data_IF_580338479337
#
_entry.id   IF_580338479337
#
_cell.length_a   1.000
_cell.length_b   1.000
_cell.length_c   1.000
_cell.angle_alpha   90.00
_cell.angle_beta   90.00
_cell.angle_gamma   90.00
#
_symmetry.space_group_name_H-M   'P 1'
#
loop_
_entity.id
_entity.type
_entity.pdbx_description
1 polymer ?
#
# COMPACT_ATOMS: atom_id res chain seq x y z
N UNK A 1 -16.60 9.23 15.31
CA UNK A 1 -15.37 9.38 14.95
C UNK A 1 -15.10 7.92 13.86
N UNK A 2 -14.18 7.45 15.02
CA UNK A 2 -13.70 6.01 14.45
C UNK A 2 -14.63 4.94 13.51
N UNK A 3 -15.23 4.89 14.29
CA UNK A 3 -17.54 4.15 13.80
C UNK A 3 -17.64 4.95 12.85
N UNK A 4 -17.76 6.33 12.43
CA UNK A 4 -17.79 6.60 11.27
C UNK A 4 -16.99 6.38 10.16
N UNK A 5 -15.72 6.80 10.38
CA UNK A 5 -14.45 5.95 9.28
C UNK A 5 -14.52 4.84 8.19
N UNK A 6 -15.75 3.73 9.23
CA UNK A 6 -15.46 2.69 8.94
C UNK A 6 -16.79 2.66 8.29
N UNK A 7 -17.94 3.14 8.17
CA UNK A 7 -19.10 3.34 7.51
C UNK A 7 -18.74 3.63 6.15
N UNK A 8 -18.09 4.73 5.42
CA UNK A 8 -17.00 5.04 4.97
C UNK A 8 -16.91 3.88 3.55
N UNK A 9 -16.33 2.98 4.03
CA UNK A 9 -15.36 1.79 3.49
C UNK A 9 -16.34 0.57 3.72
N UNK A 10 -17.50 0.93 3.34
CA UNK A 10 -18.56 -0.80 3.90
C UNK A 10 -18.87 -0.85 2.50
N UNK A 11 -18.06 -0.88 0.84
CA UNK A 11 -18.48 -1.71 0.05
C UNK A 11 -17.35 -2.74 -0.24
N UNK A 12 -17.88 -3.74 -0.55
CA UNK A 12 -17.39 -4.98 -1.12
C UNK A 12 -15.73 -5.21 -1.10
N UNK A 13 -15.69 -3.89 -2.26
CA UNK A 13 -14.04 -4.18 -2.66
C UNK A 13 -13.14 -3.36 -2.24
N UNK A 14 -13.54 -2.31 -1.37
CA UNK A 14 -13.17 -1.35 -0.50
C UNK A 14 -12.67 -2.57 1.06
N UNK A 15 -13.91 -3.12 1.51
CA UNK A 15 -13.54 -3.91 2.39
C UNK A 15 -12.30 -5.32 2.62
N UNK A 16 -12.75 -5.56 0.67
CA UNK A 16 -11.53 -6.62 0.25
C UNK A 16 -10.16 -6.16 0.34
N UNK A 17 -9.77 -4.58 -0.22
CA UNK A 17 -8.82 -4.07 0.36
C UNK A 17 -8.56 -4.21 1.51
N UNK A 18 -9.05 -3.68 2.09
CA UNK A 18 -8.61 -3.79 3.44
C UNK A 18 -8.32 -5.16 4.82
N UNK A 19 -8.63 -5.79 3.88
CA UNK A 19 -8.56 -7.38 4.28
C UNK A 19 -7.14 -7.99 3.52
N UNK A 20 -6.91 -7.36 2.42
CA UNK A 20 -5.40 -7.44 1.63
C UNK A 20 -4.65 -6.62 2.37
N UNK A 21 -4.29 -5.41 3.14
CA UNK A 21 -3.71 -5.16 3.56
C UNK A 21 -3.29 -5.26 4.88
N UNK A 22 -4.58 -5.90 5.33
CA UNK A 22 -3.87 -7.09 6.73
C UNK A 22 -3.49 -8.24 6.48
N UNK A 23 -3.78 -8.98 5.51
CA UNK A 23 -2.95 -9.99 4.92
C UNK A 23 -1.98 -10.10 4.30
N UNK A 24 -1.27 -9.15 3.52
CA UNK A 24 0.10 -8.42 3.05
C UNK A 24 0.74 -8.51 4.22
N UNK A 25 0.55 -7.62 5.47
CA UNK A 25 1.36 -6.94 5.90
C UNK A 25 1.75 -8.08 7.43
N UNK A 26 0.86 -9.37 7.20
CA UNK A 26 0.94 -10.35 8.33
C UNK A 26 1.83 -11.50 7.89
N UNK A 27 1.50 -11.31 6.41
CA UNK A 27 2.20 -12.54 5.61
C UNK A 27 3.78 -12.11 5.79
N UNK A 28 3.94 -10.77 5.58
CA UNK A 28 5.50 -9.78 5.89
C UNK A 28 5.78 -9.59 7.21
N UNK A 29 4.84 -10.49 8.32
CA UNK A 29 5.70 -10.04 9.52
C UNK A 29 5.68 -8.86 10.29
N UNK A 30 5.08 -7.74 9.58
CA UNK A 30 5.37 -6.46 9.95
C UNK A 30 3.42 -5.74 10.03
N UNK A 31 3.17 -6.90 10.89
CA UNK A 31 1.60 -6.75 11.45
C UNK A 31 1.52 -5.25 12.17
N UNK A 32 0.65 -3.87 11.61
CA UNK A 32 0.69 -3.03 12.29
C UNK A 32 -0.38 -2.32 11.53
N UNK A 33 -0.99 -1.05 12.01
CA UNK A 33 -1.48 -0.20 11.22
C UNK A 33 -0.71 1.37 10.82
N UNK A 34 0.42 1.29 11.23
CA UNK A 34 1.63 1.98 10.12
C UNK A 34 2.23 1.50 9.19
N UNK A 35 2.34 -0.09 8.95
CA UNK A 35 2.01 -0.78 8.24
C UNK A 35 1.55 -0.88 6.51
N UNK A 36 0.30 -1.16 6.88
CA UNK A 36 -1.11 -0.72 6.20
C UNK A 36 -1.11 0.45 5.63
N UNK A 37 -0.43 1.55 6.55
CA UNK A 37 -0.78 2.85 5.89
C UNK A 37 0.61 2.98 5.08
N UNK A 38 1.57 2.81 4.98
CA UNK A 38 2.82 2.75 4.41
C UNK A 38 2.66 1.40 2.98
N UNK A 39 1.67 0.50 3.50
CA UNK A 39 1.65 -0.55 1.96
C UNK A 39 0.44 0.23 1.35
N UNK A 40 -0.67 0.68 1.75
CA UNK A 40 -1.46 2.07 1.00
C UNK A 40 -0.82 3.04 0.28
N UNK A 41 -0.39 3.95 1.12
CA UNK A 41 0.54 4.90 0.18
C UNK A 41 1.56 4.18 -0.60
N UNK A 42 1.98 3.65 -0.86
CA UNK A 42 2.54 3.13 -1.91
C UNK A 42 2.31 2.61 -3.06
N UNK A 43 0.82 2.49 -2.57
CA UNK A 43 0.03 1.35 -3.51
C UNK A 43 -0.46 2.39 -5.15
N UNK A 44 -0.74 3.48 -4.10
CA UNK A 44 -1.33 4.73 -5.17
C UNK A 44 -0.02 5.14 -6.27
N UNK A 45 0.95 4.22 -5.63
CA UNK A 45 1.91 4.78 -7.15
C UNK A 45 2.68 3.77 -7.78
N UNK A 46 2.51 1.92 -7.45
CA UNK A 46 3.01 1.29 -7.53
C UNK A 46 1.97 -0.07 -8.11
N UNK A 47 0.71 0.17 -7.66
CA UNK A 47 -0.41 -0.57 -7.73
C UNK A 47 -0.02 -2.18 -7.26
N UNK A 48 0.23 -2.05 -6.36
CA UNK A 48 0.14 -3.58 -5.44
C UNK A 48 -1.61 -3.96 -5.14
N UNK A 49 -2.26 -3.27 -5.13
CA UNK A 49 -3.62 -4.15 -5.23
C UNK A 49 -4.16 -3.07 -6.40
N UNK A 50 -4.55 -1.98 -6.02
CA UNK A 50 -5.66 -1.03 -6.76
C UNK A 50 -4.66 -0.59 -8.22
N UNK A 51 -5.50 -0.63 -9.08
CA UNK A 51 -4.94 -0.05 -10.09
C UNK A 51 -5.89 1.51 -10.46
N UNK A 52 -4.73 2.70 -10.46
CA UNK A 52 -4.98 4.21 -10.59
C UNK A 52 -4.84 5.08 -12.09
N UNK A 53 -5.64 4.64 -12.94
CA UNK A 53 -5.63 5.35 -13.91
C UNK A 53 -5.56 6.98 -13.95
N UNK A 54 -4.94 7.63 -15.25
CA UNK A 54 -4.54 8.88 -15.29
C UNK A 54 -5.99 9.93 -15.13
N UNK A 55 -6.59 9.33 -15.45
CA UNK A 55 -8.07 10.23 -15.05
C UNK A 55 -8.16 10.38 -13.75
N UNK A 56 -8.09 9.24 -12.55
CA UNK A 56 -8.23 9.27 -11.11
C UNK A 56 -8.08 10.19 -10.15
N UNK A 57 -8.54 10.49 -10.01
CA UNK A 57 -8.13 11.87 -8.56
C UNK A 57 -8.19 11.08 -7.29
N UNK A 58 -7.38 11.16 -6.75
CA UNK A 58 -6.76 10.14 -5.31
C UNK A 58 -5.52 11.20 -4.92
N UNK A 59 -6.04 11.80 -3.65
CA UNK A 59 -4.96 12.55 -2.48
C UNK A 59 -4.18 12.05 -2.25
N UNK A 60 -3.24 11.51 -3.12
CA UNK A 60 -1.51 11.00 -2.41
C UNK A 60 -1.29 11.43 -1.26
N UNK A 61 -0.95 12.60 -1.31
CA UNK A 61 -0.45 13.27 -0.59
C UNK A 61 -0.99 12.94 1.62
N UNK A 62 -2.29 12.82 1.14
CA UNK A 62 -3.04 12.65 2.21
C UNK A 62 -2.68 11.07 2.68
N UNK A 63 -2.72 10.54 2.01
CA UNK A 63 -2.05 8.99 1.91
C UNK A 63 -0.67 8.71 2.82
N UNK A 64 0.54 9.51 2.07
CA UNK A 64 2.17 9.90 2.64
C UNK A 64 1.96 10.76 4.01
N UNK A 65 0.80 11.73 4.58
CA UNK A 65 1.02 11.87 5.53
C UNK A 65 0.34 10.94 6.69
N UNK A 66 -0.56 10.40 6.47
CA UNK A 66 -1.12 9.47 7.23
C UNK A 66 -0.08 8.38 7.94
N UNK A 67 0.64 7.81 6.26
CA UNK A 67 1.83 6.73 6.28
C UNK A 67 3.01 7.31 7.26
N UNK A 68 3.33 8.35 7.44
CA UNK A 68 4.14 9.28 8.15
C UNK A 68 3.95 9.55 9.61
N UNK A 69 3.04 10.07 9.71
CA UNK A 69 2.37 10.20 11.02
C UNK A 69 2.25 9.16 11.62
N UNK A 70 1.58 7.96 11.58
CA UNK A 70 1.66 6.15 11.89
C UNK A 70 2.95 6.13 12.40
N UNK A 71 3.98 6.11 11.39
CA UNK A 71 5.07 5.60 11.85
C UNK A 71 5.76 6.57 13.19
N UNK A 72 5.83 7.89 13.10
CA UNK A 72 6.25 8.52 14.54
C UNK A 72 5.21 8.19 15.58
N UNK A 73 4.36 7.83 15.27
CA UNK A 73 3.24 7.56 16.97
C UNK A 73 3.87 6.65 17.10
N UNK A 74 4.42 5.39 16.43
CA UNK A 74 4.65 4.00 16.83
C UNK A 74 6.31 4.17 17.03
N UNK A 75 6.99 5.31 16.57
CA UNK A 75 8.34 5.37 17.36
C UNK A 75 8.29 5.81 18.77
N UNK A 76 7.09 7.23 18.74
CA UNK A 76 6.69 7.59 20.35
C UNK A 76 6.36 6.61 21.07
N UNK A 77 5.72 5.62 21.02
CA UNK A 77 5.01 4.15 21.80
C UNK A 77 6.11 3.27 21.77
N UNK A 78 7.23 3.48 21.27
CA UNK A 78 8.51 2.00 20.80
C UNK A 78 8.09 0.94 20.61
N UNK A 79 7.04 1.19 19.76
CA UNK A 79 5.81 -0.11 18.87
C UNK A 79 6.33 -0.27 17.82
N UNK A 80 7.74 0.25 17.14
CA UNK A 80 7.76 -0.15 15.49
C UNK A 80 8.17 -1.64 15.40
N UNK A 81 7.60 -1.69 13.95
CA UNK A 81 8.45 -3.75 13.38
C UNK A 81 9.40 -2.90 12.76
N UNK A 82 10.56 -3.45 12.71
CA UNK A 82 11.24 -3.43 11.22
C UNK A 82 11.27 -4.20 10.16
N UNK A 83 11.43 -3.27 9.15
CA UNK A 83 11.77 -4.14 7.96
C UNK A 83 11.79 -5.17 8.04
N UNK A 84 10.82 -6.27 7.39
CA UNK A 84 11.06 -7.94 7.32
C UNK A 84 11.59 -7.99 5.80
N UNK A 85 12.25 -9.46 5.70
CA UNK A 85 13.00 -9.79 4.06
C UNK A 85 11.53 -9.61 2.74
N UNK A 86 10.35 -10.18 3.55
CA UNK A 86 9.38 -10.34 2.72
C UNK A 86 8.57 -9.15 2.16
N UNK A 87 8.55 -7.94 3.54
CA UNK A 87 8.13 -6.47 2.99
C UNK A 87 8.95 -6.04 1.97
N UNK A 88 10.47 -5.89 2.20
CA UNK A 88 11.39 -5.58 1.41
C UNK A 88 11.65 -6.14 0.04
N UNK A 89 11.39 -7.52 -0.48
CA UNK A 89 10.70 -8.01 -1.35
C UNK A 89 9.30 -7.23 -2.11
N UNK A 90 8.95 -7.72 -1.73
CA UNK A 90 7.37 -7.15 -2.65
C UNK A 90 7.53 -5.87 -2.57
N UNK A 91 7.87 -4.69 -1.77
CA UNK A 91 8.11 -2.94 -2.42
C UNK A 91 9.43 -3.19 -3.23
N UNK A 92 10.54 -4.34 -3.33
CA UNK A 92 11.36 -3.71 -4.34
C UNK A 92 10.76 -4.38 -5.69
N UNK A 93 10.11 -5.12 -5.71
CA UNK A 93 9.28 -5.98 -7.21
C UNK A 93 8.29 -5.14 -7.68
N UNK A 94 7.51 -4.39 -6.37
CA UNK A 94 6.35 -3.87 -6.89
C UNK A 94 6.79 -2.51 -7.86
N UNK A 95 8.24 -1.47 -7.00
CA UNK A 95 8.92 -0.70 -7.83
C UNK A 95 9.52 -0.84 -9.09
N UNK A 96 10.22 -2.44 -9.42
CA UNK A 96 10.34 -2.84 -10.52
C UNK A 96 9.33 -2.97 -11.16
N UNK A 97 7.98 -3.41 -11.19
CA UNK A 97 7.35 -3.53 -12.09
C UNK A 97 6.66 -2.33 -12.45
N UNK A 98 6.59 -0.97 -11.37
CA UNK A 98 6.23 0.00 -12.18
C UNK A 98 7.21 1.10 -12.98
N UNK A 99 8.31 0.69 -12.40
CA UNK A 99 9.26 1.37 -13.29
C UNK A 99 9.08 0.69 -14.83
N UNK A 100 9.07 -0.80 -15.05
CA UNK A 100 8.92 -1.29 -16.41
C UNK A 100 7.71 -0.76 -17.38
N UNK A 101 6.78 -0.21 -16.24
CA UNK A 101 5.41 0.11 -17.23
C UNK A 101 5.43 1.53 -17.54
N UNK A 102 6.22 2.30 -16.53
CA UNK A 102 6.61 3.83 -17.17
C UNK A 102 7.58 3.34 -18.79
N UNK A 103 8.44 2.68 -18.39
CA UNK A 103 9.54 2.63 -19.36
C UNK A 103 8.75 2.09 -20.76
N UNK A 104 7.70 1.10 -20.69
CA UNK A 104 6.58 0.98 -21.54
C UNK A 104 6.19 1.81 -22.19
N UNK A 105 5.33 2.64 -21.64
CA UNK A 105 4.55 3.85 -21.78
C UNK A 105 5.36 4.90 -22.77
N UNK A 106 6.72 5.23 -22.35
CA UNK A 106 7.45 6.37 -22.73
C UNK A 106 8.20 5.52 -24.36
N UNK A 107 8.56 4.64 -24.21
CA UNK A 107 8.70 3.77 -25.32
C UNK A 107 7.23 3.77 -26.46
N UNK A 108 6.30 3.76 -26.03
CA UNK A 108 5.00 3.71 -26.88
C UNK A 108 4.66 5.59 -27.48
N UNK A 109 5.05 6.40 -26.00
CA UNK A 109 4.70 7.78 -26.64
C UNK A 109 5.98 8.44 -27.78
N UNK A 110 5.20 9.59 -28.40
CA UNK A 110 5.89 10.36 -29.23
C UNK A 110 6.44 11.76 -28.19
N UNK A 111 5.65 11.67 -27.34
CA UNK A 111 6.06 12.88 -26.45
C UNK A 111 7.08 12.77 -25.45
N UNK A 112 8.64 12.81 -25.76
CA UNK A 112 9.47 13.08 -23.80
C UNK A 112 8.85 14.00 -23.16
N UNK A 113 7.59 13.55 -22.23
CA UNK A 113 8.27 14.28 -20.80
C UNK A 113 6.72 13.67 -20.40
N UNK A 114 7.16 12.47 -19.79
CA UNK A 114 5.99 11.89 -18.53
C UNK A 114 6.92 11.80 -17.23
N UNK A 115 6.78 12.69 -16.09
CA UNK A 115 7.84 12.47 -14.54
C UNK A 115 7.50 11.34 -14.61
N UNK A 116 8.15 11.14 -13.37
CA UNK A 116 7.93 9.48 -12.69
C UNK A 116 6.56 9.42 -12.07
N UNK A 117 6.55 7.94 -12.72
CA UNK A 117 4.54 7.51 -11.89
C UNK A 117 5.10 7.73 -10.61
N UNK A 118 5.82 7.22 -10.13
CA UNK A 118 6.18 7.08 -8.30
C UNK A 118 6.66 9.02 -8.03
N UNK A 119 5.63 9.08 -6.86
CA UNK A 119 5.74 9.77 -6.08
C UNK A 119 7.08 10.59 -5.60
N UNK A 120 7.44 11.61 -5.17
CA UNK A 120 9.10 11.69 -4.71
C UNK A 120 9.42 11.25 -3.37
N UNK A 121 7.83 11.21 -2.72
CA UNK A 121 7.88 10.43 -0.81
C UNK A 121 8.07 8.89 -1.37
N UNK A 122 7.51 8.11 -2.11
CA UNK A 122 7.40 6.59 -2.47
C UNK A 122 8.96 6.56 -3.13
N UNK A 123 9.33 7.25 -4.31
CA UNK A 123 11.17 7.27 -4.87
C UNK A 123 12.23 7.17 -3.50
N UNK A 124 11.69 8.10 -2.59
CA UNK A 124 13.30 8.03 -1.45
C UNK A 124 12.62 6.79 -0.94
N UNK A 125 11.66 6.49 -0.19
CA UNK A 125 10.76 5.48 0.12
C UNK A 125 11.58 3.97 -0.19
N UNK A 126 10.74 3.42 -1.68
CA UNK A 126 11.91 2.86 -2.60
C UNK A 126 12.99 2.97 -2.89
N UNK A 127 13.84 3.80 -2.82
CA UNK A 127 15.02 4.26 -3.33
C UNK A 127 15.11 3.83 -4.65
N UNK A 128 14.16 4.61 -5.20
CA UNK A 128 13.72 4.67 -7.13
C UNK A 128 14.25 6.13 -7.38
N UNK A 129 15.00 6.25 -8.38
CA UNK A 129 15.26 7.44 -8.72
C UNK A 129 15.48 7.75 -10.42
N UNK A 130 15.28 8.71 -11.25
CA UNK A 130 15.41 8.83 -12.64
C UNK A 130 16.52 7.95 -13.47
N UNK A 131 16.65 6.67 -14.53
CA UNK A 131 17.79 6.53 -14.73
C UNK A 131 17.96 5.19 -13.91
N UNK A 132 16.70 4.94 -12.39
CA UNK A 132 17.14 3.51 -12.54
C UNK A 132 17.05 2.43 -12.73
N UNK A 133 18.44 1.87 -12.67
CA UNK A 133 18.43 0.10 -13.38
C UNK A 133 17.59 -0.92 -13.24
N UNK A 134 16.66 -1.30 -14.26
CA UNK A 134 15.48 -2.30 -13.71
C UNK A 134 16.18 -3.83 -13.54
N UNK A 135 17.25 -4.24 -14.09
CA UNK A 135 17.83 -5.13 -14.36
C UNK A 135 18.33 -5.35 -13.29
N UNK A 136 19.59 -4.43 -12.77
CA UNK A 136 20.33 -4.43 -11.49
C UNK A 136 18.94 -4.52 -10.08
N UNK A 137 17.86 -4.23 -10.31
CA UNK A 137 17.00 -4.25 -8.95
C UNK A 137 15.98 -5.63 -9.06
N UNK A 138 15.96 -5.83 -10.13
CA UNK A 138 15.38 -7.16 -10.36
C UNK A 138 16.43 -8.22 -9.78
N UNK A 139 17.77 -8.06 -10.01
CA UNK A 139 18.63 -8.88 -9.59
C UNK A 139 18.78 -8.87 -8.28
N UNK A 140 18.74 -7.64 -7.61
CA UNK A 140 18.70 -7.52 -6.33
C UNK A 140 17.51 -8.03 -5.52
N UNK A 141 16.37 -8.64 -6.10
CA UNK A 141 15.05 -9.12 -5.75
C UNK A 141 15.05 -10.45 -5.62
N UNK A 142 15.95 -10.96 -7.00
CA UNK A 142 16.52 -12.46 -7.24
C UNK A 142 16.97 -12.68 -6.04
N UNK A 143 18.04 -12.06 -5.42
CA UNK A 143 19.15 -12.57 -4.42
C UNK A 143 18.57 -12.20 -2.86
N UNK A 144 17.76 -11.55 -2.53
CA UNK A 144 16.75 -11.12 -1.26
C UNK A 144 16.08 -12.47 -1.08
N UNK A 145 15.41 -12.80 -2.86
CA UNK A 145 14.52 -14.08 -2.89
C UNK A 145 15.07 -15.71 -2.69
N UNK A 146 16.16 -15.68 -3.01
CA UNK A 146 16.96 -16.82 -2.49
C UNK A 146 17.47 -16.92 -1.09
N UNK A 147 18.23 -15.54 -0.34
CA UNK A 147 18.24 -15.45 1.22
C UNK A 147 17.15 -15.78 2.00
N UNK A 148 15.93 -15.54 1.42
CA UNK A 148 14.58 -16.04 2.44
C UNK A 148 14.21 -16.87 1.47
N UNK A 149 14.55 -18.30 0.80
CA UNK A 149 14.22 -19.21 0.77
C UNK A 149 13.44 -19.74 -0.20
N UNK A 150 12.94 -18.41 -1.05
CA UNK A 150 11.51 -18.83 -2.00
C UNK A 150 11.97 -18.99 -3.27
N UNK A 151 12.35 -20.31 -3.63
CA UNK A 151 13.15 -21.37 -4.55
C UNK A 151 11.95 -21.06 -5.64
N UNK A 152 10.81 -21.19 -5.83
CA UNK A 152 10.01 -21.31 -6.87
C UNK A 152 9.27 -19.71 -7.63
N UNK A 153 9.66 -18.92 -6.20
CA UNK A 153 9.64 -17.53 -7.00
C UNK A 153 10.68 -17.19 -7.44
N UNK A 154 12.10 -17.53 -6.82
CA UNK A 154 13.56 -17.54 -8.04
C UNK A 154 13.39 -17.46 -8.99
N UNK A 155 12.96 -19.35 -9.24
CA UNK A 155 12.99 -19.65 -10.51
C UNK A 155 12.19 -18.93 -11.77
N UNK A 156 10.90 -18.40 -11.08
CA UNK A 156 9.52 -17.66 -12.15
C UNK A 156 11.24 -16.56 -12.32
N UNK A 157 10.90 -15.53 -11.39
CA UNK A 157 11.96 -14.35 -11.16
C UNK A 157 13.23 -14.44 -12.05
N UNK A 158 14.74 -15.65 -12.11
CA UNK A 158 15.51 -16.00 -12.90
C UNK A 158 14.74 -15.97 -14.55
N UNK A 159 13.98 -16.66 -14.54
CA UNK A 159 13.08 -17.01 -16.16
C UNK A 159 12.84 -15.93 -17.03
N UNK A 160 11.92 -14.64 -16.29
CA UNK A 160 11.89 -13.43 -16.17
C UNK A 160 12.71 -12.57 -16.96
N UNK A 161 14.05 -12.49 -15.97
CA UNK A 161 15.32 -11.92 -16.74
C UNK A 161 15.47 -11.98 -17.09
N UNK A 162 15.47 -13.62 -17.78
CA UNK A 162 16.42 -14.23 -19.27
C UNK A 162 15.64 -13.07 -20.26
N UNK A 163 14.32 -12.98 -19.90
CA UNK A 163 13.33 -12.67 -21.51
C UNK A 163 13.34 -11.29 -20.91
N UNK A 164 14.12 -10.42 -20.23
CA UNK A 164 13.99 -8.87 -20.01
C UNK A 164 14.22 -8.37 -21.63
N UNK A 165 13.33 -7.40 -21.91
CA UNK A 165 13.30 -6.94 -23.04
C UNK A 165 14.71 -5.93 -23.42
N UNK A 166 15.25 -5.75 -24.36
CA UNK A 166 16.55 -4.90 -24.62
C UNK A 166 15.69 -3.72 -25.31
N UNK A 167 16.94 -2.80 -25.08
CA UNK A 167 16.82 -1.16 -25.61
C UNK A 167 16.02 -1.01 -26.33
N UNK A 168 16.09 -1.62 -27.33
CA UNK A 168 15.61 -1.35 -28.97
C UNK A 168 14.15 -2.50 -28.90
N UNK A 169 13.56 -2.95 -27.68
CA UNK A 169 12.49 -3.55 -27.75
C UNK A 169 11.43 -2.32 -27.68
N UNK A 170 9.83 -2.57 -28.42
CA UNK A 170 8.98 -1.97 -28.24
C UNK A 170 8.18 -2.13 -26.90
N UNK A 171 7.55 -0.80 -26.77
CA UNK A 171 6.60 -0.39 -25.37
C UNK A 171 5.88 -1.60 -25.32
N UNK A 172 4.94 -2.37 -26.03
CA UNK A 172 4.52 -3.74 -26.05
C UNK A 172 5.22 -4.92 -25.29
N UNK A 173 6.60 -4.81 -25.97
CA UNK A 173 6.54 -5.49 -25.51
C UNK A 173 7.62 -5.65 -23.79
N UNK A 174 7.72 -4.32 -23.66
CA UNK A 174 8.03 -3.88 -22.66
C UNK A 174 6.82 -4.01 -21.68
N UNK A 175 5.38 -4.11 -22.11
CA UNK A 175 4.14 -3.86 -21.18
C UNK A 175 4.13 -5.02 -20.72
N UNK A 176 4.08 -6.31 -22.01
CA UNK A 176 4.09 -7.64 -21.59
C UNK A 176 5.30 -8.62 -20.30
N UNK A 177 6.20 -7.98 -20.28
CA UNK A 177 7.46 -8.20 -19.72
C UNK A 177 6.92 -7.93 -17.96
N UNK A 178 6.44 -6.25 -17.79
CA UNK A 178 5.88 -6.08 -16.96
C UNK A 178 4.78 -6.69 -16.28
N UNK A 179 3.87 -6.91 -17.04
CA UNK A 179 2.27 -7.78 -17.09
C UNK A 179 2.83 -9.08 -16.48
N UNK A 180 4.35 -10.02 -17.04
CA UNK A 180 4.50 -11.35 -16.27
C UNK A 180 4.62 -11.17 -15.40
N UNK A 181 6.06 -10.05 -14.92
CA UNK A 181 5.98 -9.94 -13.50
C UNK A 181 5.47 -9.52 -12.46
N UNK A 182 4.08 -8.71 -13.04
CA UNK A 182 3.00 -8.42 -12.11
C UNK A 182 2.15 -10.09 -11.67
N UNK A 183 2.16 -10.98 -12.72
CA UNK A 183 1.13 -12.35 -12.33
C UNK A 183 2.73 -13.19 -11.00
N UNK A 184 3.65 -13.19 -11.49
CA UNK A 184 4.72 -13.85 -10.30
C UNK A 184 4.74 -12.94 -8.94
N UNK A 185 4.52 -11.57 -8.73
CA UNK A 185 4.11 -10.85 -7.98
C UNK A 185 2.74 -11.53 -6.83
N UNK A 186 1.67 -11.40 -7.74
CA UNK A 186 0.13 -12.04 -7.37
C UNK A 186 0.72 -13.72 -7.00
N UNK A 187 0.69 -14.64 -7.44
CA UNK A 187 0.78 -16.16 -7.72
C UNK A 187 2.09 -15.83 -5.87
N UNK A 188 2.90 -15.73 -5.69
CA UNK A 188 3.55 -15.71 -4.71
C UNK A 188 3.72 -14.97 -3.99
N UNK A 189 3.84 -13.33 -3.86
CA UNK A 189 3.24 -12.26 -3.00
C UNK A 189 2.04 -11.64 -2.09
N UNK A 190 0.91 -12.43 -2.92
CA UNK A 190 0.16 -11.55 -3.04
C UNK A 190 -0.33 -10.01 -3.31
N UNK A 191 0.55 -9.53 -4.02
CA UNK A 191 0.46 -8.32 -4.77
C UNK A 191 0.36 -8.38 -6.19
N UNK A 192 -0.16 -7.24 -6.60
CA UNK A 192 -0.17 -6.77 -8.31
C UNK A 192 -1.68 -7.19 -8.63
N UNK A 193 -2.85 -7.11 -8.13
CA UNK A 193 -4.03 -7.29 -8.07
C UNK A 193 -4.51 -6.59 -9.43
N UNK A 194 -4.41 -5.48 -9.60
CA UNK A 194 -4.99 -4.40 -10.19
C UNK A 194 -5.84 -3.97 -10.09
N UNK A 195 -6.68 -4.03 -9.25
CA UNK A 195 -8.45 -3.93 -8.93
C UNK A 195 -8.77 -2.52 -9.17
N UNK A 196 -9.63 -2.15 -10.36
CA UNK A 196 -10.40 -0.93 -10.61
C UNK A 196 -11.45 -0.98 -9.95
N UNK A 197 -11.43 0.84 -9.12
CA UNK A 197 -12.48 1.07 -7.91
C UNK A 197 -13.52 1.73 -8.92
N UNK A 198 -14.75 1.89 -8.44
CA UNK A 198 -15.59 3.07 -9.48
C UNK A 198 -15.37 4.57 -8.68
N UNK A 199 -15.50 5.52 -9.34
CA UNK A 199 -15.35 7.00 -8.87
C UNK A 199 -16.04 6.65 -7.25
N UNK A 200 -17.06 6.33 -7.15
CA UNK A 200 -18.01 6.74 -5.58
C UNK A 200 -16.83 6.12 -4.22
N UNK A 201 -15.87 4.43 -5.27
CA UNK A 201 -15.20 4.25 -3.85
C UNK A 201 -14.28 4.66 -3.98
N UNK A 202 -13.15 5.20 -5.32
CA UNK A 202 -12.28 6.05 -4.62
C UNK A 202 -12.55 7.06 -4.13
N UNK A 203 -13.32 7.62 -3.75
CA UNK A 203 -14.14 9.07 -3.26
C UNK A 203 -14.59 8.73 -1.93
N UNK A 204 -14.99 7.30 -1.87
CA UNK A 204 -14.98 7.02 -0.01
C UNK A 204 -13.69 6.70 0.20
N UNK A 205 -12.81 6.37 -0.67
CA UNK A 205 -11.54 6.12 0.24
C UNK A 205 -10.58 6.56 0.23
N UNK A 206 -10.60 7.97 -0.10
CA UNK A 206 -10.21 9.34 -0.31
C UNK A 206 -10.41 9.74 1.18
N UNK A 207 -12.12 10.04 1.37
CA UNK A 207 -12.62 10.41 2.62
C UNK A 207 -11.67 9.61 4.14
N UNK A 208 -12.58 8.31 3.58
CA UNK A 208 -11.69 7.39 4.88
C UNK A 208 -10.45 7.45 5.33
N UNK A 209 -9.22 7.57 4.10
CA UNK A 209 -7.97 8.28 4.70
C UNK A 209 -7.55 9.16 5.29
N UNK A 210 -8.58 10.29 4.41
CA UNK A 210 -8.38 11.73 5.70
C UNK A 210 -9.11 11.57 7.14
N UNK A 211 -10.22 11.31 7.07
CA UNK A 211 -10.87 10.90 8.46
C UNK A 211 -10.14 9.77 9.05
N UNK A 212 -9.19 8.97 8.73
CA UNK A 212 -8.27 7.89 9.81
C UNK A 212 -7.46 9.32 10.00
N UNK A 213 -6.36 10.02 9.26
CA UNK A 213 -5.66 10.94 9.26
C UNK A 213 -6.15 11.85 10.59
N UNK A 214 -7.31 12.65 10.36
CA UNK A 214 -7.66 13.28 11.74
C UNK A 214 -7.95 12.43 13.24
N UNK A 215 -8.21 11.27 12.39
CA UNK A 215 -8.25 10.40 14.56
C UNK A 215 -7.07 10.62 14.91
N UNK A 216 -5.85 10.36 13.78
CA UNK A 216 -4.54 10.50 14.78
C UNK A 216 -4.10 11.54 15.22
N UNK A 217 -4.44 13.13 14.65
CA UNK A 217 -4.01 13.90 14.47
C UNK A 217 -5.11 14.51 16.17
N UNK A 218 -6.23 14.00 16.02
CA UNK A 218 -7.01 14.16 17.39
C UNK A 218 -6.66 13.60 18.66
N UNK A 219 -6.11 12.46 18.60
CA UNK A 219 -5.18 11.63 19.42
C UNK A 219 -4.20 11.56 19.92
N UNK A 220 -3.25 12.72 19.20
CA UNK A 220 -2.13 13.15 18.83
C UNK A 220 -1.79 14.52 19.84
N UNK A 221 -3.04 15.53 19.79
CA UNK A 221 -3.53 16.31 20.83
C UNK A 221 -4.13 16.06 21.88
N UNK A 222 -4.36 16.84 23.13
CA UNK A 222 -4.93 16.98 24.02
C UNK A 222 -6.21 16.35 23.94
N UNK A 223 -5.99 14.89 24.01
CA UNK A 223 -7.60 13.88 23.56
C UNK A 223 -8.08 14.03 25.30
N UNK A 224 -9.03 14.19 25.89
CA UNK A 224 -9.41 13.79 27.08
C UNK A 224 -9.92 11.75 27.22
N UNK A 225 -9.36 10.89 26.38
CA UNK A 225 -10.04 9.90 26.30
C UNK A 225 -8.17 8.85 26.95
N UNK A 226 -8.53 7.85 27.40
CA UNK A 226 -7.81 6.70 28.16
C UNK A 226 -6.37 6.35 27.19
N UNK A 227 -5.21 6.53 27.45
CA UNK A 227 -4.79 6.43 26.71
C UNK A 227 -4.38 4.64 26.09
N UNK A 228 -5.28 3.38 26.69
CA UNK A 228 -5.60 1.82 25.91
C UNK A 228 -6.45 2.03 25.26
N UNK A 229 -7.69 2.82 25.37
CA UNK A 229 -8.37 3.51 24.08
C UNK A 229 -8.19 4.43 22.79
N UNK A 230 -6.69 5.14 23.03
CA UNK A 230 -6.09 5.46 22.31
C UNK A 230 -5.03 4.58 21.06
N UNK A 231 -4.58 3.94 21.78
CA UNK A 231 -3.57 2.95 21.20
C UNK A 231 -4.17 1.86 20.53
N UNK A 232 -5.58 1.70 21.62
CA UNK A 232 -6.31 0.62 20.25
C UNK A 232 -6.97 0.62 19.27
N UNK A 233 -7.63 1.90 19.08
CA UNK A 233 -7.97 2.64 17.99
C UNK A 233 -6.93 2.88 16.87
N UNK A 234 -5.62 3.09 17.37
CA UNK A 234 -4.58 3.61 16.56
C UNK A 234 -4.39 1.78 15.89
N UNK A 235 -3.97 0.79 16.77
CA UNK A 235 -3.94 -0.12 16.30
C UNK A 235 -4.55 -0.86 15.28
N UNK A 236 -5.93 -0.74 15.38
CA UNK A 236 -6.74 -0.75 14.52
C UNK A 236 -7.58 0.12 13.37
N UNK A 237 -6.59 1.01 13.18
CA UNK A 237 -7.05 1.69 11.82
C UNK A 237 -6.41 0.95 10.24
N UNK A 238 -6.98 1.08 9.73
CA UNK A 238 -6.80 0.45 8.08
C UNK A 238 -7.13 -0.85 8.29
N UNK A 239 -8.34 -1.71 9.21
CA UNK A 239 -8.69 -2.92 9.32
C UNK A 239 -9.69 -3.22 8.57
N UNK A 240 -10.08 -3.94 7.78
CA UNK A 240 -11.19 -4.80 7.80
C UNK A 240 -12.45 -4.93 9.13
N UNK A 241 -13.56 -4.18 8.34
CA UNK A 241 -14.41 -4.27 9.33
C UNK A 241 -14.67 -5.45 10.53
N UNK A 242 -14.67 -6.57 9.97
CA UNK A 242 -15.06 -7.88 10.88
C UNK A 242 -13.93 -8.04 11.63
N UNK A 243 -12.58 -7.64 11.39
CA UNK A 243 -11.33 -8.08 12.68
C UNK A 243 -11.84 -6.96 13.79
N UNK A 244 -11.94 -5.81 13.56
CA UNK A 244 -12.04 -4.80 14.75
C UNK A 244 -12.86 -5.17 15.91
N UNK A 245 -12.53 -4.89 16.90
CA UNK A 245 -12.54 -4.93 17.85
C UNK A 245 -14.57 -4.55 18.16
N UNK A 246 -15.53 -5.47 18.52
CA UNK A 246 -16.89 -5.14 18.06
C UNK A 246 -17.21 -3.63 19.57
N UNK A 247 -16.77 -3.68 20.25
CA UNK A 247 -16.59 -2.65 21.65
C UNK A 247 -16.00 -1.54 20.89
N UNK A 248 -15.06 -1.19 20.11
CA UNK A 248 -14.65 0.16 19.11
C UNK A 248 -16.10 0.54 18.02
N UNK A 249 -17.05 -0.04 17.99
CA UNK A 249 -18.15 0.07 17.21
C UNK A 249 -19.56 0.34 18.52
N UNK A 250 -19.52 1.78 19.12
CA UNK A 250 -20.21 1.73 20.49
C UNK A 250 -21.71 1.67 19.71
N UNK A 251 -23.04 0.80 19.97
CA UNK A 251 -24.11 0.79 19.19
C UNK A 251 -25.10 1.35 20.04
N UNK A 252 -25.59 2.17 18.98
CA UNK A 252 -26.34 3.85 18.86
C UNK A 252 -26.96 3.41 19.97
N UNK A 253 -27.47 2.36 20.97
CA UNK A 253 -28.25 2.03 22.22
C UNK A 253 -27.61 3.00 23.14
N UNK A 254 -26.70 2.98 23.17
CA UNK A 254 -26.15 3.41 24.56
C UNK A 254 -26.32 4.41 24.92
N UNK A 255 -26.27 5.39 23.73
CA UNK A 255 -26.57 7.31 24.11
C UNK A 255 -27.81 7.32 24.90
N UNK A 256 -28.92 6.70 24.89
CA UNK A 256 -30.24 7.66 25.74
C UNK A 256 -29.92 6.82 27.92
N UNK A 257 -28.76 6.50 28.08
CA UNK A 257 -28.56 5.93 29.47
C UNK A 257 -27.64 6.65 30.01
N UNK A 258 -26.87 7.99 29.28
CA UNK A 258 -26.44 8.99 30.39
C UNK A 258 -26.91 10.65 30.40
N UNK A 259 -28.72 10.43 31.20
CA UNK A 259 -28.81 11.58 31.65
C UNK A 259 -29.99 11.01 32.14
N UNK A 260 -30.28 11.24 34.05
CA UNK A 260 -30.94 12.33 34.65
C UNK A 260 -30.60 12.45 35.54
N UNK A 261 -30.35 14.32 35.34
CA UNK A 261 -30.37 14.95 36.27
C UNK A 261 -30.53 16.21 36.48
#
# INVERSE_FOLDING_TARGET
>A
MFNYANLLVQSEALQTMLDWLDRVTTAAQVKSSAWRALYFAIDLDVELYIHISPDDKINRQIAEKLAIAMREFNIERKKTTPTQPRALLTLDLAATHALALEEAEERNSTEQTTPLRVSSWAQARLNVQEGTDIAQRLQQAIERAEKSGYTELVEELVDLQKRQPCDDASGVVCQQWAEDLRKIMLKYLDAGHAVILSEEELKSLEDYIYVNYLILECIRGECYVSRNLREEIIDNLLMPSDRIPSHLFPSLETSNQLNPV
#
